data_IF_419486048125
#
_entry.id   IF_419486048125
#
_cell.length_a   1.000
_cell.length_b   1.000
_cell.length_c   1.000
_cell.angle_alpha   90.00
_cell.angle_beta   90.00
_cell.angle_gamma   90.00
#
_symmetry.space_group_name_H-M   'P 1'
#
loop_
_entity.id
_entity.type
_entity.pdbx_description
1 polymer ?
#
# COMPACT_ATOMS: atom_id res chain seq x y z
N UNK A 1 6.35 -19.92 4.13
CA UNK A 1 5.49 -21.35 3.95
C UNK A 1 4.54 -21.22 5.01
N UNK A 2 3.01 -21.18 4.77
CA UNK A 2 2.02 -20.74 5.77
C UNK A 2 1.84 -21.53 6.79
N UNK A 3 1.41 -20.98 8.04
CA UNK A 3 1.09 -22.14 9.36
C UNK A 3 0.20 -23.31 8.83
N UNK A 4 0.34 -24.39 9.80
CA UNK A 4 -0.12 -25.15 9.39
C UNK A 4 -1.32 -25.97 10.60
N UNK A 5 -2.57 -25.37 10.22
CA UNK A 5 -4.22 -25.84 11.07
C UNK A 5 -4.02 -26.79 12.07
N UNK A 6 -4.59 -26.99 13.17
CA UNK A 6 -4.40 -27.86 14.24
C UNK A 6 -6.06 -28.52 13.96
N UNK A 7 -6.18 -30.12 13.64
CA UNK A 7 -7.62 -30.33 13.44
C UNK A 7 -7.44 -30.86 15.21
N UNK A 8 -8.66 -30.87 15.82
CA UNK A 8 -9.43 -31.21 16.89
C UNK A 8 -9.33 -29.72 18.16
N UNK A 9 -8.48 -29.18 18.04
CA UNK A 9 -8.91 -27.91 19.08
C UNK A 9 -9.81 -27.00 18.70
N UNK A 10 -10.63 -26.16 19.47
CA UNK A 10 -11.67 -25.37 19.49
C UNK A 10 -11.17 -24.05 18.78
N UNK A 11 -11.65 -23.58 18.25
CA UNK A 11 -11.14 -22.41 17.62
C UNK A 11 -11.52 -21.49 18.72
N UNK A 12 -10.97 -20.10 19.11
CA UNK A 12 -11.08 -19.25 19.81
C UNK A 12 -11.60 -17.68 19.02
N UNK A 13 -12.82 -17.68 19.84
CA UNK A 13 -13.19 -15.28 19.31
C UNK A 13 -12.52 -14.37 19.86
N UNK A 14 -12.27 -13.59 19.02
CA UNK A 14 -11.29 -12.77 19.14
C UNK A 14 -11.80 -11.46 19.45
N UNK A 15 -11.51 -11.63 20.51
CA UNK A 15 -12.26 -10.17 22.04
C UNK A 15 -11.91 -9.58 22.23
N UNK A 16 -10.38 -9.27 21.50
CA UNK A 16 -9.63 -8.20 21.76
C UNK A 16 -8.43 -8.83 20.76
N UNK A 17 -7.65 -7.35 20.18
CA UNK A 17 -6.84 -7.54 19.34
C UNK A 17 -5.08 -6.90 19.89
N UNK A 18 -4.25 -7.75 19.98
CA UNK A 18 -2.64 -7.06 19.88
C UNK A 18 -1.82 -7.31 19.22
N UNK A 19 -0.71 -6.24 19.00
CA UNK A 19 -0.05 -7.09 17.94
C UNK A 19 1.30 -8.32 18.55
N UNK A 20 1.10 -8.49 19.61
CA UNK A 20 1.74 -9.73 19.78
C UNK A 20 1.07 -11.27 19.64
N UNK A 21 -0.49 -10.95 19.73
CA UNK A 21 -0.94 -11.95 19.66
C UNK A 21 -1.51 -12.16 18.09
N UNK A 22 -1.33 -11.64 16.89
CA UNK A 22 -1.28 -11.14 15.87
C UNK A 22 -0.60 -12.23 14.66
N UNK A 23 0.95 -12.61 15.04
CA UNK A 23 2.08 -13.42 14.68
C UNK A 23 1.93 -14.86 15.40
N UNK A 24 2.05 -15.76 14.22
CA UNK A 24 2.82 -16.68 14.68
C UNK A 24 4.56 -16.99 14.35
N UNK A 25 5.25 -18.06 14.78
CA UNK A 25 6.32 -17.78 14.36
C UNK A 25 6.10 -19.87 14.11
N UNK A 26 6.48 -19.90 12.63
CA UNK A 26 6.42 -21.02 12.19
C UNK A 26 7.91 -21.31 11.23
N UNK A 27 8.28 -22.53 11.68
CA UNK A 27 9.71 -23.17 11.43
C UNK A 27 9.64 -24.21 9.49
N UNK A 28 10.42 -23.35 9.18
CA UNK A 28 10.55 -24.05 7.49
C UNK A 28 10.74 -24.80 7.70
N UNK A 29 10.38 -26.21 7.17
CA UNK A 29 11.00 -27.86 7.30
C UNK A 29 11.99 -27.74 5.91
N UNK A 30 12.14 -27.45 5.30
CA UNK A 30 13.32 -27.41 4.28
C UNK A 30 14.42 -26.46 4.62
N UNK A 31 14.61 -25.45 5.68
CA UNK A 31 15.97 -25.05 5.93
C UNK A 31 15.38 -24.57 7.54
N UNK A 32 15.43 -24.80 8.42
CA UNK A 32 14.86 -24.92 9.69
C UNK A 32 15.03 -23.75 9.87
N UNK A 33 14.92 -22.72 9.46
CA UNK A 33 15.01 -20.82 9.84
C UNK A 33 13.51 -20.64 10.27
N UNK A 34 13.51 -19.62 11.12
CA UNK A 34 11.59 -19.25 11.99
C UNK A 34 11.31 -17.82 11.36
N UNK A 35 10.41 -18.10 10.33
CA UNK A 35 9.61 -16.94 10.07
C UNK A 35 8.25 -16.52 10.92
N UNK A 36 7.94 -15.29 10.90
CA UNK A 36 6.80 -14.78 11.43
C UNK A 36 5.05 -14.74 10.14
N UNK A 37 4.51 -15.34 10.59
CA UNK A 37 3.36 -15.52 9.94
C UNK A 37 2.11 -14.91 10.29
N UNK A 38 1.10 -13.86 9.42
CA UNK A 38 0.02 -13.63 10.17
C UNK A 38 -1.21 -15.04 10.68
N UNK A 39 -1.64 -14.93 11.76
CA UNK A 39 -2.60 -15.75 12.24
C UNK A 39 -3.82 -15.90 11.33
N UNK A 40 -3.89 -16.89 10.89
CA UNK A 40 -5.41 -17.44 10.17
C UNK A 40 -6.68 -17.09 11.01
N UNK A 41 -7.45 -16.34 10.76
CA UNK A 41 -9.12 -15.96 10.82
C UNK A 41 -9.85 -16.32 10.44
N UNK A 42 -11.36 -17.12 10.77
CA UNK A 42 -12.32 -16.90 10.14
C UNK A 42 -13.16 -16.56 10.34
N UNK A 43 -14.15 -15.51 9.71
CA UNK A 43 -15.62 -14.53 9.77
C UNK A 43 -16.29 -16.32 9.83
N UNK A 44 -16.98 -15.52 10.86
CA UNK A 44 -18.53 -16.73 11.42
C UNK A 44 -19.34 -15.76 10.75
N UNK A 45 -20.65 -16.22 10.24
CA UNK A 45 -21.78 -15.65 9.79
C UNK A 45 -22.38 -14.36 10.74
N UNK A 46 -22.41 -14.38 12.28
CA UNK A 46 -22.71 -13.90 13.09
C UNK A 46 -21.70 -12.33 13.60
N UNK A 47 -21.20 -12.28 12.32
CA UNK A 47 -19.92 -11.49 12.76
C UNK A 47 -18.84 -11.56 14.26
N UNK A 48 -18.65 -12.54 14.57
CA UNK A 48 -17.33 -13.34 15.25
C UNK A 48 -16.09 -13.60 14.45
N UNK A 49 -15.39 -13.09 14.72
CA UNK A 49 -13.77 -13.57 14.12
C UNK A 49 -13.52 -14.79 15.09
N UNK A 50 -13.28 -15.58 14.53
CA UNK A 50 -12.54 -16.72 15.06
C UNK A 50 -11.12 -16.81 14.53
N UNK A 51 -10.17 -17.28 15.92
CA UNK A 51 -8.55 -17.68 15.56
C UNK A 51 -8.53 -19.30 15.13
N UNK A 52 -7.97 -19.46 14.30
CA UNK A 52 -7.87 -21.13 13.74
C UNK A 52 -6.36 -21.68 14.43
N UNK A 53 -6.92 -22.25 15.07
CA UNK A 53 -5.37 -22.98 15.91
C UNK A 53 -4.45 -23.46 14.83
N UNK A 54 -2.93 -23.28 15.28
CA UNK A 54 -2.06 -23.15 14.06
C UNK A 54 -0.87 -24.26 14.97
N UNK A 55 -0.26 -24.80 14.35
CA UNK A 55 1.36 -25.86 14.62
C UNK A 55 2.17 -24.62 15.61
N UNK A 56 2.25 -24.31 16.44
CA UNK A 56 3.45 -23.22 16.80
C UNK A 56 4.51 -24.16 17.61
N UNK A 57 5.36 -23.97 16.70
CA UNK A 57 7.25 -24.81 16.66
C UNK A 57 7.77 -24.27 18.26
N UNK A 58 6.79 -23.26 19.07
CA UNK A 58 7.96 -22.71 20.19
C UNK A 58 7.27 -23.15 21.77
N UNK A 59 6.03 -24.25 21.71
CA UNK A 59 5.30 -24.30 22.79
C UNK A 59 5.86 -25.93 23.66
N UNK A 60 6.44 -26.02 24.69
CA UNK A 60 6.83 -27.31 25.17
C UNK A 60 5.64 -28.48 25.72
N UNK A 61 5.52 -28.93 24.65
CA UNK A 61 4.52 -30.27 24.63
C UNK A 61 5.23 -31.56 23.65
N UNK A 62 5.44 -32.69 24.91
CA UNK A 62 5.68 -34.11 24.21
C UNK A 62 4.70 -34.65 23.44
N UNK A 63 4.75 -35.52 22.49
CA UNK A 63 3.93 -35.95 21.32
C UNK A 63 4.63 -36.62 20.16
N UNK A 64 5.51 -37.79 19.79
CA UNK A 64 5.85 -38.02 18.89
C UNK A 64 5.14 -38.93 17.70
N UNK A 65 5.31 -38.76 16.69
CA UNK A 65 4.82 -39.73 15.44
C UNK A 65 5.61 -38.81 14.17
N UNK A 66 5.56 -39.93 13.23
CA UNK A 66 6.70 -39.67 12.26
C UNK A 66 6.11 -39.72 10.56
N UNK A 67 6.29 -38.74 10.15
CA UNK A 67 5.93 -39.46 7.92
C UNK A 67 7.18 -38.33 7.15
N UNK A 68 7.43 -38.77 6.57
CA UNK A 68 7.67 -37.93 5.33
C UNK A 68 7.14 -38.27 3.72
N UNK A 69 7.26 -37.16 2.94
CA UNK A 69 6.34 -37.25 1.44
C UNK A 69 6.59 -38.00 -0.18
N UNK A 70 5.88 -38.07 -0.69
CA UNK A 70 6.14 -38.31 -2.25
C UNK A 70 5.13 -37.25 -3.17
N UNK A 71 6.37 -37.19 -4.21
CA UNK A 71 5.81 -36.08 -5.23
C UNK A 71 6.97 -36.74 -5.96
N UNK A 72 6.40 -36.09 -7.38
CA UNK A 72 5.35 -36.22 -8.42
C UNK A 72 6.17 -36.95 -9.62
N UNK A 73 5.42 -36.63 -10.88
CA UNK A 73 5.96 -36.65 -12.12
C UNK A 73 4.93 -36.65 -13.32
N UNK A 74 5.48 -36.19 -13.94
CA UNK A 74 5.25 -35.58 -15.41
C UNK A 74 5.84 -36.15 -16.85
N UNK A 75 5.63 -36.45 -18.30
CA UNK A 75 6.17 -36.36 -19.28
C UNK A 75 5.94 -35.40 -20.53
N UNK A 76 6.56 -34.96 -21.34
CA UNK A 76 6.18 -34.30 -22.69
C UNK A 76 6.21 -35.03 -23.84
N UNK A 77 6.26 -34.82 -25.11
CA UNK A 77 6.70 -34.45 -26.67
C UNK A 77 5.72 -34.45 -27.86
N UNK A 78 6.12 -33.47 -28.87
CA UNK A 78 5.62 -33.81 -30.20
C UNK A 78 6.53 -34.61 -31.43
N UNK A 79 6.76 -34.14 -32.30
CA UNK A 79 5.79 -33.04 -33.29
C UNK A 79 5.07 -33.73 -34.43
N UNK A 80 5.33 -33.25 -35.75
CA UNK A 80 6.28 -31.51 -36.35
C UNK A 80 5.33 -31.33 -37.99
N UNK A 81 5.60 -30.35 -38.39
CA UNK A 81 6.24 -30.13 -39.54
C UNK A 81 4.65 -29.64 -40.61
N UNK A 82 5.33 -28.76 -41.76
CA UNK A 82 3.91 -28.41 -43.17
C UNK A 82 4.47 -28.77 -44.22
N UNK A 83 4.21 -28.24 -45.69
CA UNK A 83 4.45 -26.50 -46.11
C UNK A 83 3.71 -25.66 -46.76
N UNK A 84 4.33 -24.82 -47.46
CA UNK A 84 3.38 -23.40 -48.36
C UNK A 84 2.78 -23.27 -49.57
N UNK A 85 2.97 -23.05 -50.52
CA UNK A 85 2.75 -21.35 -50.94
C UNK A 85 1.84 -20.49 -51.62
N UNK A 86 2.38 -18.87 -52.07
CA UNK A 86 1.64 -18.56 -53.15
C UNK A 86 0.57 -16.82 -52.80
N UNK A 87 1.10 -16.17 -53.57
CA UNK A 87 0.21 -14.84 -54.03
C UNK A 87 0.10 -14.72 -55.79
N UNK A 88 -0.56 -13.84 -56.48
CA UNK A 88 -0.38 -12.19 -55.74
C UNK A 88 -1.41 -11.57 -56.42
N UNK A 89 -1.35 -10.00 -55.95
CA UNK A 89 -1.42 -8.60 -56.99
C UNK A 89 -2.55 -8.68 -57.10
N UNK A 90 -3.31 -6.69 -57.59
CA UNK A 90 -4.12 -6.19 -56.90
C UNK A 90 -5.42 -5.47 -57.72
N UNK A 91 -5.79 -4.17 -57.01
CA UNK A 91 -6.04 -3.03 -57.83
C UNK A 91 -6.02 -2.06 -57.28
N UNK A 92 -5.65 -0.81 -58.30
CA UNK A 92 -6.72 0.28 -58.18
C UNK A 92 -6.17 1.55 -56.79
N UNK A 93 -6.17 2.99 -57.40
CA UNK A 93 -5.89 4.31 -56.92
C UNK A 93 -7.20 4.43 -56.29
N UNK A 94 -7.03 5.32 -54.71
CA UNK A 94 -8.05 5.93 -54.71
C UNK A 94 -7.81 7.51 -54.69
N UNK A 95 -8.58 8.83 -54.55
CA UNK A 95 -8.58 10.05 -54.47
C UNK A 95 -8.02 10.17 -52.98
N UNK A 96 -6.65 11.22 -52.66
CA UNK A 96 -6.22 11.70 -51.44
C UNK A 96 -7.49 12.42 -50.41
N UNK A 97 -7.65 12.41 -49.76
CA UNK A 97 -8.02 12.71 -49.09
C UNK A 97 -7.50 13.92 -48.04
N UNK A 98 -7.93 14.86 -47.20
CA UNK A 98 -6.77 16.00 -46.96
C UNK A 98 -6.30 15.24 -45.39
N UNK A 99 -5.51 15.24 -44.87
CA UNK A 99 -4.32 13.96 -43.71
C UNK A 99 -5.26 14.12 -42.80
N UNK A 100 -5.67 12.90 -42.27
CA UNK A 100 -6.05 13.04 -41.09
C UNK A 100 -5.14 13.40 -39.86
N UNK A 101 -5.65 14.24 -39.48
CA UNK A 101 -5.27 15.37 -38.41
C UNK A 101 -5.25 14.12 -36.95
N UNK A 102 -4.19 13.38 -37.01
CA UNK A 102 -3.91 13.07 -35.70
C UNK A 102 -3.86 14.14 -34.57
N UNK A 103 -5.05 13.84 -33.41
CA UNK A 103 -5.15 14.78 -32.42
C UNK A 103 -3.66 14.69 -31.63
N UNK A 104 -2.80 15.60 -31.62
CA UNK A 104 -1.85 15.56 -30.36
C UNK A 104 -2.35 14.80 -29.27
N UNK A 105 -1.70 14.25 -28.57
CA UNK A 105 -2.36 13.83 -27.05
C UNK A 105 -2.74 15.45 -26.35
N UNK A 106 -3.08 14.86 -25.11
CA UNK A 106 -3.53 16.02 -24.45
C UNK A 106 -2.35 16.53 -23.68
N UNK A 107 -1.52 17.29 -23.68
CA UNK A 107 -0.40 17.10 -23.01
C UNK A 107 -0.19 18.89 -22.04
N UNK A 108 -1.32 19.60 -22.05
CA UNK A 108 -2.25 20.30 -21.22
C UNK A 108 -3.15 19.69 -20.17
N UNK A 109 -2.88 19.14 -18.95
CA UNK A 109 -4.05 18.85 -17.60
C UNK A 109 -4.72 20.07 -17.53
N UNK A 110 -5.31 20.05 -17.52
CA UNK A 110 -6.72 21.08 -17.11
C UNK A 110 -5.90 21.96 -16.24
N UNK A 111 -6.08 23.14 -15.93
CA UNK A 111 -5.21 24.13 -15.17
C UNK A 111 -5.98 24.04 -13.68
N UNK A 112 -5.59 23.36 -12.99
CA UNK A 112 -6.24 23.26 -11.35
C UNK A 112 -6.55 24.22 -10.76
N UNK A 113 -7.71 24.30 -10.26
CA UNK A 113 -8.42 25.40 -9.80
C UNK A 113 -7.43 25.87 -8.55
N UNK A 114 -7.79 26.65 -7.57
CA UNK A 114 -7.33 27.50 -6.97
C UNK A 114 -7.39 26.63 -5.95
N UNK A 115 -6.46 26.60 -4.69
CA UNK A 115 -7.03 25.41 -3.19
C UNK A 115 -7.79 26.31 -2.19
N UNK A 116 -8.34 25.26 -1.58
CA UNK A 116 -9.92 26.04 -0.45
C UNK A 116 -9.12 25.56 1.14
N UNK A 117 -8.23 26.64 1.65
CA UNK A 117 -7.98 26.07 2.89
C UNK A 117 -9.30 25.68 3.70
N UNK A 118 -8.84 24.98 4.98
CA UNK A 118 -9.73 24.78 5.79
C UNK A 118 -8.99 24.81 7.51
N UNK A 119 -9.64 26.12 8.17
CA UNK A 119 -9.10 26.40 8.76
C UNK A 119 -8.99 25.11 10.42
N UNK A 120 -7.60 25.46 10.92
CA UNK A 120 -7.42 24.10 11.51
C UNK A 120 -7.32 24.41 13.16
N UNK A 121 -8.11 23.38 13.83
CA UNK A 121 -8.91 24.06 15.27
C UNK A 121 -8.86 22.74 15.75
N UNK A 122 -8.57 21.58 15.76
CA UNK A 122 -8.15 20.35 15.94
C UNK A 122 -7.30 19.30 14.93
N UNK A 123 -6.63 18.53 15.89
CA UNK A 123 -6.35 17.33 14.79
C UNK A 123 -6.63 16.87 13.66
N UNK A 124 -8.64 16.40 14.05
CA UNK A 124 -9.58 15.74 13.22
C UNK A 124 -9.16 16.88 12.16
N UNK A 125 -8.98 18.17 12.32
CA UNK A 125 -9.41 19.62 11.03
C UNK A 125 -7.91 19.09 10.17
N UNK A 126 -6.70 19.10 10.55
CA UNK A 126 -5.36 18.59 9.83
C UNK A 126 -5.61 17.51 8.86
N UNK A 127 -6.18 16.38 9.79
CA UNK A 127 -6.25 15.21 8.56
C UNK A 127 -7.19 15.84 7.54
N UNK A 128 -8.19 16.60 7.86
CA UNK A 128 -9.40 16.58 7.03
C UNK A 128 -8.77 17.85 5.95
N UNK A 129 -7.36 18.86 6.11
CA UNK A 129 -7.03 19.65 5.08
C UNK A 129 -5.95 18.93 4.70
N UNK A 130 -5.44 18.02 5.14
CA UNK A 130 -4.54 17.47 4.28
C UNK A 130 -5.16 16.40 3.19
N UNK A 131 -6.61 15.51 3.69
CA UNK A 131 -7.69 14.66 2.78
C UNK A 131 -7.80 15.42 1.93
N UNK A 132 -8.25 17.32 2.17
CA UNK A 132 -8.65 18.04 0.92
C UNK A 132 -7.39 18.63 -0.17
N UNK A 133 -6.49 18.51 0.45
CA UNK A 133 -5.10 18.96 -0.37
C UNK A 133 -4.56 17.86 -1.40
N UNK A 134 -4.95 16.86 -0.77
CA UNK A 134 -4.39 15.22 -1.49
C UNK A 134 -5.64 15.21 -2.91
N UNK A 135 -6.62 15.23 -2.36
CA UNK A 135 -7.82 15.38 -3.70
C UNK A 135 -7.61 16.76 -4.56
N UNK A 136 -6.80 17.58 -4.24
CA UNK A 136 -6.75 18.80 -5.11
C UNK A 136 -5.52 18.50 -5.67
N UNK A 137 -4.67 18.15 -5.51
CA UNK A 137 -3.51 17.35 -6.42
C UNK A 137 -3.39 16.73 -6.70
N UNK A 138 -4.93 15.66 -6.80
CA UNK A 138 -5.34 14.44 -8.07
C UNK A 138 -5.93 13.38 -7.57
N UNK A 139 -5.37 12.73 -6.58
CA UNK A 139 -5.64 11.78 -5.63
C UNK A 139 -6.73 11.56 -5.58
N UNK A 140 -7.80 10.39 -6.08
CA UNK A 140 -9.05 9.88 -6.03
C UNK A 140 -8.89 8.99 -5.19
N UNK A 141 -10.75 8.80 -4.53
CA UNK A 141 -10.57 7.53 -3.56
C UNK A 141 -10.18 8.12 -2.25
N UNK A 142 -9.27 8.94 -1.63
CA UNK A 142 -8.71 9.36 -0.03
C UNK A 142 -9.73 9.42 0.70
N UNK A 143 -9.69 8.52 1.48
CA UNK A 143 -10.61 8.20 3.24
C UNK A 143 -9.65 8.50 4.27
N UNK A 144 -10.48 8.34 5.18
CA UNK A 144 -9.47 8.10 6.76
C UNK A 144 -9.54 6.69 7.10
N UNK A 145 -7.86 6.20 6.94
CA UNK A 145 -7.72 4.99 7.48
C UNK A 145 -7.99 4.76 9.19
N UNK A 146 -8.64 3.77 9.14
CA UNK A 146 -9.11 3.33 10.78
C UNK A 146 -10.42 3.65 10.45
N UNK A 147 -11.46 4.31 9.32
CA UNK A 147 -12.73 4.35 9.61
C UNK A 147 -13.61 3.10 9.37
N UNK A 148 -13.60 1.86 9.57
CA UNK A 148 -14.11 1.07 9.32
C UNK A 148 -13.14 -0.34 8.62
N UNK A 149 -11.88 0.09 8.66
CA UNK A 149 -10.96 -1.07 7.90
C UNK A 149 -10.29 -1.41 9.31
N UNK A 150 -10.48 -2.79 9.69
CA UNK A 150 -9.48 -3.69 10.81
C UNK A 150 -7.97 -3.93 10.04
N UNK A 151 -7.21 -3.74 10.65
CA UNK A 151 -5.60 -3.54 10.37
C UNK A 151 -5.32 -2.59 9.07
N UNK A 152 -6.02 -1.43 10.05
CA UNK A 152 -5.38 -0.27 9.15
C UNK A 152 -3.97 0.05 10.82
N UNK A 153 -2.36 0.44 9.73
CA UNK A 153 -1.41 0.95 10.37
C UNK A 153 -1.72 2.01 11.28
N UNK A 154 -1.52 1.58 12.58
CA UNK A 154 -1.33 2.84 13.70
C UNK A 154 -0.71 4.58 13.57
N UNK A 155 0.16 4.46 11.76
CA UNK A 155 0.80 6.20 11.64
C UNK A 155 0.69 6.28 10.07
N UNK A 156 -1.06 5.75 10.21
CA UNK A 156 -1.30 6.27 8.43
C UNK A 156 -2.77 7.09 9.13
N UNK A 157 -2.74 8.26 8.47
CA UNK A 157 -4.28 9.23 8.91
C UNK A 157 -5.06 8.58 7.61
N UNK A 158 -4.32 8.64 6.62
CA UNK A 158 -5.24 8.68 5.20
C UNK A 158 -4.62 7.94 4.06
N UNK A 159 -5.81 7.62 3.44
CA UNK A 159 -5.34 5.98 2.41
C UNK A 159 -6.22 6.31 1.31
N UNK A 160 -5.77 6.03 -0.03
CA UNK A 160 -6.24 6.09 -1.34
C UNK A 160 -5.82 4.81 -1.97
N UNK A 161 -6.23 4.49 -3.21
CA UNK A 161 -5.64 3.63 -4.23
C UNK A 161 -4.03 4.25 -4.65
N UNK A 162 -3.34 5.34 -4.83
CA UNK A 162 -2.14 5.51 -5.26
C UNK A 162 -1.39 6.15 -4.40
N UNK A 163 -2.07 6.48 -3.15
CA UNK A 163 -1.17 7.30 -1.73
C UNK A 163 -1.89 6.77 -0.38
N UNK A 164 -0.95 6.95 0.41
CA UNK A 164 -1.25 6.77 1.92
C UNK A 164 -0.38 8.30 2.26
N UNK A 165 -0.68 8.78 3.61
CA UNK A 165 0.01 9.72 4.10
C UNK A 165 -0.99 9.52 5.76
N UNK A 166 0.74 10.38 6.64
CA UNK A 166 0.40 10.13 7.66
C UNK A 166 0.41 12.06 7.76
N UNK A 167 -0.31 12.25 9.02
CA UNK A 167 -0.43 13.51 9.85
C UNK A 167 0.25 13.91 10.98
N UNK A 168 1.16 14.59 11.57
CA UNK A 168 1.64 15.22 12.42
C UNK A 168 1.46 16.22 13.04
N UNK A 169 -0.11 15.97 14.27
CA UNK A 169 -0.84 17.72 14.41
C UNK A 169 -0.38 17.97 15.56
N UNK A 170 0.95 17.28 16.37
CA UNK A 170 1.53 18.20 17.29
C UNK A 170 2.57 19.00 17.52
N UNK A 171 2.26 19.69 18.42
CA UNK A 171 3.37 20.69 18.44
C UNK A 171 5.00 20.38 18.36
N UNK A 172 5.58 18.95 18.16
CA UNK A 172 6.79 18.54 17.99
C UNK A 172 7.14 18.64 16.79
N UNK A 173 8.20 18.79 16.48
CA UNK A 173 8.79 18.14 15.17
C UNK A 173 8.91 16.65 14.86
N UNK A 174 8.46 16.08 13.56
CA UNK A 174 8.37 15.26 12.85
C UNK A 174 10.07 14.82 13.05
N UNK A 175 9.74 12.79 13.55
CA UNK A 175 11.48 12.76 13.24
C UNK A 175 11.73 11.63 12.30
N UNK A 176 13.07 11.42 12.17
CA UNK A 176 12.95 10.60 10.88
C UNK A 176 12.71 8.88 10.81
N UNK A 177 12.47 8.54 12.01
CA UNK A 177 11.64 7.03 12.10
C UNK A 177 10.16 6.83 11.82
N UNK A 178 9.19 8.42 11.80
CA UNK A 178 7.85 8.61 11.03
C UNK A 178 8.28 8.47 9.79
N UNK A 179 8.98 9.29 9.08
CA UNK A 179 9.60 9.11 7.84
C UNK A 179 9.56 8.01 7.03
N UNK A 180 10.56 7.03 7.92
CA UNK A 180 10.92 5.98 7.69
C UNK A 180 9.65 4.75 7.62
N UNK A 181 8.78 4.99 8.57
CA UNK A 181 8.07 4.03 8.47
C UNK A 181 6.64 4.20 7.74
N UNK A 182 6.76 5.69 6.76
CA UNK A 182 6.02 6.15 6.07
C UNK A 182 6.20 6.02 4.72
N UNK A 183 7.14 5.68 4.48
CA UNK A 183 7.91 4.95 3.37
C UNK A 183 7.70 3.79 3.22
N UNK A 184 7.74 2.66 4.49
CA UNK A 184 7.65 1.38 4.45
C UNK A 184 6.35 1.25 4.02
N UNK A 185 5.06 1.92 4.95
CA UNK A 185 3.98 1.53 4.23
C UNK A 185 3.53 1.83 2.99
N UNK A 186 3.76 3.16 2.25
CA UNK A 186 3.64 3.49 1.21
C UNK A 186 4.38 1.93 -0.08
N UNK A 187 5.25 1.65 0.17
CA UNK A 187 6.24 0.19 -0.27
C UNK A 187 5.09 -0.88 0.06
N UNK A 188 4.65 -0.70 0.87
CA UNK A 188 3.72 -2.27 1.53
C UNK A 188 2.46 -1.95 0.37
N UNK A 189 1.82 -0.70 0.30
CA UNK A 189 0.54 -0.46 -0.28
C UNK A 189 0.95 -0.45 -1.58
N UNK A 190 1.93 -0.50 -2.48
CA UNK A 190 2.37 0.34 -3.70
C UNK A 190 2.10 1.59 -4.05
N UNK A 191 1.81 2.68 -3.22
CA UNK A 191 1.45 3.94 -2.97
C UNK A 191 2.35 5.00 -2.94
N UNK A 192 2.28 6.06 -3.28
CA UNK A 192 2.89 7.22 -2.83
C UNK A 192 2.57 7.41 -1.47
N UNK A 193 3.95 7.51 -0.40
CA UNK A 193 3.93 8.02 0.97
C UNK A 193 3.98 9.62 1.01
N UNK A 194 3.09 10.15 1.80
CA UNK A 194 3.05 11.73 1.54
C UNK A 194 2.80 12.04 2.64
N UNK A 195 3.88 13.08 3.38
CA UNK A 195 3.45 13.48 5.15
C UNK A 195 3.19 14.65 5.37
N UNK A 196 1.82 15.39 6.24
CA UNK A 196 1.67 16.35 6.79
C UNK A 196 2.52 16.68 8.30
N UNK A 197 2.68 18.02 8.56
CA UNK A 197 2.82 18.41 9.87
C UNK A 197 2.62 19.71 10.03
N UNK A 198 2.35 19.87 11.51
CA UNK A 198 1.86 21.41 12.15
C UNK A 198 3.11 21.98 12.47
N UNK A 199 3.89 21.54 13.08
CA UNK A 199 5.48 21.42 14.01
C UNK A 199 6.65 21.53 12.88
N UNK A 200 6.36 21.34 11.81
CA UNK A 200 8.06 21.17 10.98
C UNK A 200 8.02 19.63 11.21
N UNK A 201 9.35 19.12 10.75
CA UNK A 201 10.26 18.14 10.78
C UNK A 201 12.05 18.83 11.47
N UNK A 202 12.71 17.61 12.21
CA UNK A 202 14.02 17.65 12.83
C UNK A 202 15.11 17.53 11.02
N UNK A 203 15.87 18.13 11.51
CA UNK A 203 17.12 18.30 10.26
C UNK A 203 17.25 16.94 9.79
N UNK A 204 17.20 16.05 10.50
CA UNK A 204 17.52 14.25 9.47
C UNK A 204 16.24 13.80 9.37
N UNK A 205 14.96 14.01 9.27
CA UNK A 205 13.89 13.62 8.73
C UNK A 205 13.40 13.99 7.39
N UNK A 206 14.03 15.70 7.18
CA UNK A 206 14.22 16.48 6.01
C UNK A 206 14.97 15.79 5.11
N UNK A 207 16.51 15.72 5.75
CA UNK A 207 17.37 14.68 4.71
C UNK A 207 16.95 13.31 4.25
N UNK A 208 16.47 12.64 5.44
CA UNK A 208 15.99 11.18 5.00
C UNK A 208 14.83 10.72 4.18
N UNK A 209 13.87 11.88 3.71
CA UNK A 209 12.57 12.35 3.40
C UNK A 209 13.82 12.12 1.96
N UNK A 210 14.19 13.73 1.48
CA UNK A 210 15.31 13.06 0.30
C UNK A 210 15.77 12.26 -0.10
N UNK A 211 16.28 11.76 0.69
CA UNK A 211 17.24 9.91 0.07
C UNK A 211 15.79 9.16 -0.14
N UNK A 212 14.74 9.42 0.02
CA UNK A 212 14.29 8.52 -0.02
C UNK A 212 12.62 8.81 -0.95
N UNK A 213 12.69 9.82 -1.84
CA UNK A 213 11.75 10.93 -2.68
C UNK A 213 10.29 10.98 -1.77
N UNK A 214 10.12 11.20 -0.38
CA UNK A 214 8.99 11.48 0.73
C UNK A 214 8.49 13.03 -0.03
N UNK A 215 7.40 13.32 -0.44
CA UNK A 215 6.94 14.40 -0.22
C UNK A 215 6.41 15.03 1.37
N UNK A 216 7.56 16.02 1.66
CA UNK A 216 6.89 16.68 3.01
C UNK A 216 6.06 17.77 2.81
N UNK A 217 5.25 18.21 3.56
CA UNK A 217 4.47 19.65 3.87
C UNK A 217 4.42 20.17 5.11
N UNK A 218 4.62 21.33 5.45
CA UNK A 218 4.25 21.79 6.26
C UNK A 218 2.62 22.78 6.21
N UNK A 219 1.84 22.45 7.31
CA UNK A 219 0.51 23.34 7.02
C UNK A 219 0.60 24.11 8.24
N UNK A 220 0.05 24.98 8.49
CA UNK A 220 -0.58 26.04 9.74
C UNK A 220 -1.46 26.60 9.97
N UNK A 221 -2.25 26.75 11.38
CA UNK A 221 -3.41 26.88 11.43
C UNK A 221 -4.54 27.61 10.19
N UNK A 222 -4.18 28.23 9.21
CA UNK A 222 -5.12 28.39 7.86
C UNK A 222 -5.00 27.25 7.24
N UNK A 223 -4.56 26.35 7.49
CA UNK A 223 -4.88 24.91 6.64
C UNK A 223 -4.46 25.05 5.58
N UNK A 224 -3.10 25.52 5.36
CA UNK A 224 -2.85 25.52 3.81
C UNK A 224 -1.55 25.02 3.62
N UNK A 225 -1.30 23.82 3.42
CA UNK A 225 0.11 23.34 3.13
C UNK A 225 1.16 23.46 2.19
N UNK A 226 2.67 23.83 2.60
CA UNK A 226 3.01 24.03 1.55
C UNK A 226 4.42 23.33 1.77
N UNK A 227 4.80 23.01 0.77
CA UNK A 227 6.13 22.25 0.51
C UNK A 227 7.41 22.40 1.28
N UNK A 228 8.08 21.66 1.67
CA UNK A 228 9.30 22.46 2.54
C UNK A 228 10.54 21.49 1.37
N UNK A 229 10.54 20.46 0.96
CA UNK A 229 11.50 19.42 0.21
C UNK A 229 11.15 19.34 -1.60
N UNK A 230 11.99 18.81 -2.09
CA UNK A 230 12.07 18.99 -3.29
C UNK A 230 11.05 17.58 -4.22
N UNK A 231 10.38 16.47 -3.48
CA UNK A 231 9.80 15.82 -3.67
C UNK A 231 8.15 16.33 -3.84
N UNK A 232 8.17 17.27 -3.05
CA UNK A 232 6.92 17.96 -2.34
C UNK A 232 6.13 19.04 -3.30
N UNK A 233 7.59 19.70 -4.09
CA UNK A 233 7.56 20.67 -4.75
C UNK A 233 7.17 20.40 -6.49
N UNK A 234 7.83 19.14 -6.58
CA UNK A 234 7.32 18.05 -7.57
C UNK A 234 6.01 17.73 -7.75
N UNK A 235 5.31 17.18 -6.71
CA UNK A 235 4.21 16.85 -6.78
C UNK A 235 2.77 17.77 -6.88
N UNK A 236 3.61 19.03 -6.19
CA UNK A 236 2.63 20.53 -6.49
C UNK A 236 2.52 20.68 -7.47
N UNK A 237 3.44 20.64 -8.45
CA UNK A 237 3.75 21.03 -10.06
C UNK A 237 3.02 20.25 -11.10
N UNK A 238 3.32 18.47 -10.74
CA UNK A 238 2.98 17.37 -11.67
C UNK A 238 1.64 17.49 -11.16
N UNK A 239 0.63 17.03 -9.66
CA UNK A 239 -0.06 16.31 -9.39
C UNK A 239 0.31 14.70 -9.22
N UNK A 240 -0.84 14.19 -9.10
CA UNK A 240 -0.68 12.71 -8.92
C UNK A 240 -1.02 12.34 -10.63
#
# INVERSE_FOLDING_TARGET
MAPAPVGGVPVQPVTYRSWAEEWVAVRCTACGREDQWPRPELGCPCGTVLRIPVREDGGTGTGTALARPAEPSVPEAGPAAGPASAGPHPPGPHPAGPPAYIPLPRTAASPRPSFRPLTIRTAHDAVTAAALYLRWLGFEGVVRAGEGTEGAPYLIDLCGPEVVAQVEPTTRPANVRSVECLWLNGLGASALGVFFSLAGYADDALARADDLGIPLFVMDLTGTPRPVNGAADELVSTGA
#
